data_IF_771622909295
#
_entry.id   IF_771622909295
#
_cell.length_a   1.000
_cell.length_b   1.000
_cell.length_c   1.000
_cell.angle_alpha   90.00
_cell.angle_beta   90.00
_cell.angle_gamma   90.00
#
_symmetry.space_group_name_H-M   'P 1'
#
loop_
_entity.id
_entity.type
_entity.pdbx_description
1 polymer ?
#
# COMPACT_ATOMS: atom_id res chain seq x y z
N UNK A 1 -4.90 13.20 -0.01
CA UNK A 1 -4.86 14.74 0.43
C UNK A 1 -5.54 14.75 2.11
N UNK A 2 -6.98 14.06 1.54
CA UNK A 2 -7.75 13.58 2.90
C UNK A 2 -7.28 13.43 4.16
N UNK A 3 -6.72 12.66 4.27
CA UNK A 3 -5.96 11.53 5.19
C UNK A 3 -5.27 12.74 6.23
N UNK A 4 -5.78 12.81 7.86
CA UNK A 4 -5.15 13.29 8.78
C UNK A 4 -3.98 13.44 8.75
N UNK A 5 -3.35 11.93 9.22
CA UNK A 5 -2.03 11.52 9.70
C UNK A 5 -1.05 12.40 9.12
N UNK A 6 0.29 12.90 9.16
CA UNK A 6 1.41 13.39 9.04
C UNK A 6 2.41 12.72 7.99
N UNK A 7 2.62 12.89 7.47
CA UNK A 7 3.53 12.49 6.50
C UNK A 7 5.07 12.77 6.34
N UNK A 8 6.41 12.38 6.87
CA UNK A 8 7.47 12.94 7.23
C UNK A 8 8.63 11.89 6.21
N UNK A 9 8.44 12.14 4.93
CA UNK A 9 9.19 12.00 3.76
C UNK A 9 10.13 10.90 4.33
N UNK A 10 9.80 9.18 4.92
CA UNK A 10 10.55 8.50 5.67
C UNK A 10 10.53 6.84 4.82
N UNK A 11 11.77 6.48 4.50
CA UNK A 11 11.76 5.61 3.56
C UNK A 11 12.10 4.02 4.92
N UNK A 12 11.31 3.59 4.76
CA UNK A 12 11.00 2.01 5.63
C UNK A 12 12.29 1.11 5.26
N UNK A 13 12.16 0.41 6.61
CA UNK A 13 13.18 -1.16 6.25
C UNK A 13 12.45 -2.58 6.68
N UNK A 14 11.17 -2.82 6.93
CA UNK A 14 10.55 -3.59 6.97
C UNK A 14 8.74 -3.20 6.92
N UNK A 15 8.12 -4.41 6.69
CA UNK A 15 6.35 -4.17 6.18
C UNK A 15 5.71 -4.75 7.37
N UNK A 16 4.71 -4.42 7.91
CA UNK A 16 4.34 -4.86 8.97
C UNK A 16 2.62 -5.06 8.49
N UNK A 17 1.94 -6.21 9.35
CA UNK A 17 0.25 -6.24 8.93
C UNK A 17 -0.21 -5.62 10.68
N UNK A 18 -0.99 -4.86 10.14
CA UNK A 18 -1.24 -4.16 11.52
C UNK A 18 -1.74 -4.47 12.83
N UNK A 19 -1.98 -6.28 13.15
CA UNK A 19 -1.28 -6.33 14.76
C UNK A 19 -0.22 -6.59 15.03
N UNK A 20 1.00 -6.76 14.27
CA UNK A 20 2.32 -6.56 14.25
C UNK A 20 2.85 -5.46 15.54
N UNK A 21 2.28 -4.37 15.14
CA UNK A 21 2.95 -3.17 15.32
C UNK A 21 1.97 -2.16 16.03
N UNK A 22 2.22 -1.59 17.58
CA UNK A 22 1.26 -0.74 18.00
C UNK A 22 1.24 0.41 17.07
N UNK A 23 0.54 0.95 16.49
CA UNK A 23 0.86 1.87 15.76
C UNK A 23 0.52 3.22 16.51
N UNK A 24 1.02 4.70 15.61
CA UNK A 24 0.97 5.66 15.97
C UNK A 24 -0.28 6.38 15.01
N UNK A 25 -0.80 6.94 15.68
CA UNK A 25 -2.11 7.51 15.13
C UNK A 25 -2.44 8.73 14.93
N UNK A 26 -1.12 9.52 14.65
CA UNK A 26 -1.02 10.57 14.03
C UNK A 26 -0.23 10.25 12.89
N UNK A 27 0.63 9.64 12.76
CA UNK A 27 1.76 8.91 11.53
C UNK A 27 0.96 8.25 10.54
N UNK A 28 1.27 8.99 9.10
CA UNK A 28 1.32 7.83 7.97
C UNK A 28 1.63 6.25 8.09
N UNK A 29 -0.14 5.38 8.22
CA UNK A 29 0.48 3.98 8.35
C UNK A 29 1.35 3.64 7.35
N UNK A 30 1.79 4.14 5.85
CA UNK A 30 2.44 3.82 5.14
C UNK A 30 4.26 3.62 5.43
N UNK A 31 4.26 5.08 5.99
CA UNK A 31 5.60 5.30 6.39
C UNK A 31 6.10 4.49 7.96
N UNK A 32 5.46 4.06 8.80
CA UNK A 32 5.06 3.18 9.59
C UNK A 32 5.56 1.46 9.64
N UNK A 33 5.57 1.50 7.49
CA UNK A 33 5.62 -0.01 7.40
C UNK A 33 4.48 -0.91 7.22
N UNK A 34 2.96 -0.09 7.10
CA UNK A 34 1.76 -1.07 7.56
C UNK A 34 1.60 -0.44 5.84
N UNK A 35 1.43 -1.48 4.83
CA UNK A 35 1.24 -0.94 3.45
C UNK A 35 -0.53 -0.97 3.46
N UNK A 36 -0.98 0.61 3.19
CA UNK A 36 -1.82 1.48 2.78
C UNK A 36 -1.77 1.67 1.40
N UNK A 37 -3.22 1.35 0.96
CA UNK A 37 -3.58 1.57 -0.50
C UNK A 37 -4.04 2.83 -0.80
N UNK A 38 -4.20 3.68 -0.10
CA UNK A 38 -4.81 5.05 0.27
C UNK A 38 -4.06 6.28 -0.88
N UNK A 39 -2.35 5.93 -0.56
CA UNK A 39 -1.42 6.39 -1.78
C UNK A 39 -1.95 5.93 -3.25
N UNK A 40 -2.58 5.23 -3.83
CA UNK A 40 -3.47 4.81 -4.97
C UNK A 40 -4.27 5.05 -5.30
N UNK A 41 -5.37 5.33 -4.22
CA UNK A 41 -6.98 5.28 -4.25
C UNK A 41 -7.68 6.18 -3.85
N UNK A 42 -8.82 6.49 -4.68
CA UNK A 42 -9.48 7.82 -5.00
C UNK A 42 -9.97 8.37 -3.76
N UNK A 43 -9.99 9.25 -3.21
CA UNK A 43 -10.68 9.65 -1.79
C UNK A 43 -12.53 10.23 -1.91
N UNK A 44 -12.80 11.27 -1.09
CA UNK A 44 -14.52 11.03 -0.83
C UNK A 44 -14.70 9.89 0.05
N UNK A 45 -14.09 9.32 0.80
CA UNK A 45 -14.97 8.06 1.55
C UNK A 45 -14.92 8.43 2.91
N UNK A 46 -14.17 9.69 3.29
CA UNK A 46 -13.82 10.50 4.53
C UNK A 46 -12.74 9.63 5.41
N UNK A 47 -11.97 9.07 4.24
CA UNK A 47 -10.60 7.89 5.27
C UNK A 47 -11.38 7.79 6.74
N UNK A 48 -12.17 6.54 6.15
CA UNK A 48 -12.53 5.60 7.38
C UNK A 48 -11.74 4.62 7.85
N UNK A 49 -10.95 4.35 7.55
CA UNK A 49 -10.25 2.82 7.51
C UNK A 49 -8.97 3.54 8.41
N UNK A 50 -8.28 4.53 8.16
CA UNK A 50 -7.26 5.05 8.48
C UNK A 50 -7.50 5.87 10.00
N UNK A 51 -8.43 6.18 9.66
CA UNK A 51 -9.12 6.73 11.07
C UNK A 51 -9.54 5.92 12.41
N UNK A 52 -9.59 4.86 12.18
CA UNK A 52 -9.55 3.33 12.85
C UNK A 52 -8.29 2.55 13.32
N UNK A 53 -7.41 2.95 12.47
CA UNK A 53 -6.15 2.00 12.72
C UNK A 53 -6.18 1.48 11.64
N UNK A 54 -6.92 1.16 10.64
CA UNK A 54 -6.46 0.04 9.61
C UNK A 54 -6.10 0.78 8.46
N UNK A 55 -5.56 0.27 7.77
CA UNK A 55 -4.82 0.57 6.03
C UNK A 55 -6.01 0.40 5.27
N UNK A 56 -6.10 1.55 4.69
CA UNK A 56 -6.77 1.93 3.25
C UNK A 56 -6.85 0.43 2.34
N UNK A 57 -7.80 0.09 1.91
CA UNK A 57 -7.67 -1.23 1.12
C UNK A 57 -8.18 -0.83 -0.30
N UNK A 58 -8.22 0.37 -0.75
CA UNK A 58 -8.61 0.58 -2.05
C UNK A 58 -9.56 0.09 -2.86
N UNK A 59 -10.70 0.73 -2.06
CA UNK A 59 -12.09 0.14 -2.32
C UNK A 59 -13.00 1.32 -3.31
N UNK A 60 -12.34 2.43 -3.42
CA UNK A 60 -12.75 3.89 -4.14
C UNK A 60 -11.93 3.45 -5.40
N UNK A 61 -11.43 2.63 -6.06
CA UNK A 61 -10.24 2.52 -7.26
C UNK A 61 -9.22 3.42 -7.67
N UNK A 62 -9.06 3.62 -8.38
CA UNK A 62 -7.29 4.56 -9.04
C UNK A 62 -7.66 5.83 -8.71
N UNK A 63 -6.86 6.67 -8.85
CA UNK A 63 -6.82 8.12 -8.92
C UNK A 63 -6.73 8.95 -10.42
N UNK A 64 -7.12 9.55 -10.44
CA UNK A 64 -7.62 10.29 -12.01
C UNK A 64 -6.42 10.04 -12.43
N UNK A 65 -6.46 9.63 -14.10
CA UNK A 65 -5.54 9.48 -14.85
C UNK A 65 -4.09 8.12 -14.53
N UNK A 66 -4.68 7.72 -13.79
CA UNK A 66 -4.32 6.30 -13.22
C UNK A 66 -5.11 4.86 -13.70
N UNK A 67 -4.34 4.38 -14.78
CA UNK A 67 -5.36 3.03 -15.61
C UNK A 67 -5.05 1.89 -14.18
N UNK A 68 -3.96 1.28 -13.94
CA UNK A 68 -3.89 0.15 -12.99
C UNK A 68 -3.74 0.71 -11.72
N UNK A 69 -4.63 1.01 -10.41
CA UNK A 69 -4.67 0.83 -9.16
C UNK A 69 -3.18 0.02 -8.30
N UNK A 70 -3.35 -1.06 -8.57
CA UNK A 70 -2.76 -2.05 -8.11
C UNK A 70 -1.10 -1.96 -8.81
N UNK A 71 -0.73 -1.66 -10.00
CA UNK A 71 0.34 -1.34 -10.37
C UNK A 71 1.18 -0.07 -10.16
N UNK A 72 -0.09 0.71 -9.91
CA UNK A 72 0.89 2.14 -8.95
C UNK A 72 0.78 2.25 -7.36
N UNK A 73 -0.09 1.38 -6.76
CA UNK A 73 0.17 0.66 -5.23
C UNK A 73 1.46 0.46 -5.49
N UNK A 74 1.95 -0.94 -5.97
CA UNK A 74 3.19 -1.49 -6.04
C UNK A 74 4.49 -0.36 -6.24
N UNK A 75 4.33 0.30 -7.23
CA UNK A 75 5.29 1.30 -7.59
C UNK A 75 5.51 2.01 -6.20
N UNK A 76 4.12 2.83 -5.69
CA UNK A 76 4.28 3.78 -4.36
C UNK A 76 5.22 2.41 -3.58
N UNK A 77 4.80 1.48 -3.22
CA UNK A 77 5.70 0.40 -2.13
C UNK A 77 6.78 0.34 -2.42
N UNK A 78 7.43 -0.27 -3.94
CA UNK A 78 9.02 -0.48 -3.85
C UNK A 78 9.62 1.26 -3.80
N UNK A 79 8.72 2.58 -3.88
CA UNK A 79 9.76 3.99 -3.92
C UNK A 79 9.98 4.28 -2.44
N UNK A 80 9.30 4.07 -1.40
CA UNK A 80 9.04 3.87 -0.02
C UNK A 80 10.43 2.76 0.64
N UNK A 81 11.11 1.77 0.06
CA UNK A 81 11.92 0.56 0.46
C UNK A 81 13.03 1.45 0.45
N UNK A 82 13.86 1.42 1.92
CA UNK A 82 15.10 2.41 2.33
C UNK A 82 16.41 1.12 2.05
N UNK A 83 16.47 0.46 0.79
CA UNK A 83 17.55 -0.32 0.52
C UNK A 83 17.86 -0.11 -1.27
N UNK A 84 19.23 -0.39 -1.78
CA UNK A 84 19.69 -0.55 -2.58
C UNK A 84 20.10 -1.87 -3.25
N UNK A 85 20.35 -2.96 -1.96
CA UNK A 85 20.92 -4.12 -1.65
C UNK A 85 19.51 -4.77 -2.09
N UNK A 86 20.13 -5.73 -3.26
CA UNK A 86 18.59 -6.89 -3.52
C UNK A 86 18.27 -7.97 -2.83
N UNK A 87 19.38 -8.02 -2.06
CA UNK A 87 18.92 -9.17 -0.75
C UNK A 87 18.37 -8.96 -0.06
N UNK A 88 18.61 -7.08 0.00
CA UNK A 88 17.60 -6.38 1.13
C UNK A 88 16.28 -6.53 1.10
N UNK A 89 16.08 -5.94 -0.13
CA UNK A 89 14.88 -5.76 -0.88
C UNK A 89 13.85 -6.78 -0.80
N UNK A 90 14.59 -8.12 -1.42
CA UNK A 90 13.63 -9.35 -1.24
C UNK A 90 13.07 -9.60 0.32
N UNK A 91 13.74 -9.50 1.25
CA UNK A 91 13.88 -9.67 2.54
C UNK A 91 12.84 -8.99 2.84
N UNK A 92 12.81 -7.66 2.48
CA UNK A 92 11.65 -6.40 2.58
C UNK A 92 10.47 -7.29 2.27
N UNK A 93 10.30 -7.08 0.73
CA UNK A 93 9.25 -7.98 0.10
C UNK A 93 8.62 -8.95 0.81
N UNK A 94 9.26 -9.97 0.96
CA UNK A 94 8.62 -10.81 1.77
C UNK A 94 8.02 -10.68 3.04
N UNK A 95 8.17 -9.46 3.62
CA UNK A 95 7.14 -9.28 4.98
C UNK A 95 5.57 -9.23 4.67
N UNK A 96 5.68 -8.68 3.14
CA UNK A 96 3.74 -8.63 2.42
C UNK A 96 3.56 -10.05 2.13
N UNK A 97 2.83 -10.89 2.91
CA UNK A 97 2.33 -12.48 2.38
C UNK A 97 1.75 -12.30 1.11
N UNK A 98 0.92 -11.52 0.51
CA UNK A 98 0.18 -11.73 -0.57
C UNK A 98 0.17 -10.40 -1.22
N UNK A 99 0.79 -9.89 -1.98
CA UNK A 99 0.56 -8.70 -2.57
C UNK A 99 -0.13 -8.75 -3.84
N UNK A 100 -0.45 -9.60 -4.27
CA UNK A 100 -1.61 -9.48 -5.17
C UNK A 100 -3.06 -9.56 -5.02
N UNK A 101 -3.41 -10.21 -3.86
CA UNK A 101 -4.27 -9.48 -3.16
C UNK A 101 -4.42 -8.52 -2.36
N UNK A 102 -3.44 -7.43 -1.70
CA UNK A 102 -3.08 -6.48 -1.66
C UNK A 102 -3.41 -5.62 -2.63
N UNK A 103 -2.72 -5.40 -3.75
CA UNK A 103 -2.73 -4.42 -4.77
C UNK A 103 -4.11 -4.99 -5.58
N UNK A 104 -4.71 -5.68 -6.04
CA UNK A 104 -5.42 -5.73 -6.91
C UNK A 104 -6.84 -6.23 -5.90
N UNK A 105 -7.03 -5.96 -4.69
CA UNK A 105 -8.45 -6.65 -3.90
C UNK A 105 -9.50 -6.36 -4.59
N UNK A 106 -9.98 -5.06 -4.96
CA UNK A 106 -10.70 -4.68 -5.74
C UNK A 106 -11.06 -4.30 -7.04
N UNK A 107 -9.38 -4.12 -7.80
CA UNK A 107 -9.27 -3.79 -8.92
C UNK A 107 -8.58 -4.86 -9.79
N UNK A 108 -8.72 -6.02 -9.41
CA UNK A 108 -7.80 -7.28 -10.51
C UNK A 108 -8.63 -7.17 -11.67
N UNK A 109 -10.30 -7.60 -12.21
CA UNK A 109 -10.95 -7.47 -13.64
C UNK A 109 -10.53 -6.31 -14.39
N UNK A 110 -10.65 -4.77 -13.63
CA UNK A 110 -9.76 -3.72 -14.34
C UNK A 110 -8.16 -3.62 -15.02
N UNK A 111 -7.58 -4.09 -14.08
CA UNK A 111 -5.90 -4.52 -14.02
C UNK A 111 -5.56 -4.66 -15.78
N UNK A 112 -4.28 -4.56 -15.54
CA UNK A 112 -3.31 -4.58 -17.08
C UNK A 112 -3.21 -6.06 -16.42
N UNK A 113 -3.18 -6.83 -15.47
CA UNK A 113 -3.13 -7.95 -15.61
C UNK A 113 -4.40 -8.76 -15.39
N UNK A 114 -4.51 -9.65 -17.04
CA UNK A 114 -5.79 -10.22 -17.79
C UNK A 114 -5.92 -11.33 -16.68
N UNK A 115 -5.36 -12.58 -16.38
CA UNK A 115 -5.08 -13.94 -16.06
C UNK A 115 -3.91 -14.13 -15.15
N UNK A 116 -3.95 -15.41 -14.01
CA UNK A 116 -3.21 -15.95 -13.36
C UNK A 116 -2.56 -17.23 -15.18
N UNK A 117 -1.60 -16.86 -15.21
CA UNK A 117 -0.88 -18.05 -15.81
C UNK A 117 -0.54 -19.61 -15.07
N UNK A 118 -1.46 -20.20 -15.44
CA UNK A 118 -1.01 -21.66 -15.28
C UNK A 118 0.35 -22.14 -16.38
N UNK A 119 1.54 -22.75 -15.41
CA UNK A 119 2.27 -23.15 -16.28
C UNK A 119 2.72 -24.62 -16.15
#
# INVERSE_FOLDING_TARGET
EDCPRTRDEKRISKFYRPWQIIQDFDRCLLEQGIPCAGVATRSGCGVRCPNTGMPCRGCYGPLPNVVDQGAKFVSALASIIDSKDPEEIDRIIADIPDVGGLAYRFGLPASLLERRVER
#
